data_IF_305770015878
#
_entry.id   IF_305770015878
#
_cell.length_a   1.000
_cell.length_b   1.000
_cell.length_c   1.000
_cell.angle_alpha   90.00
_cell.angle_beta   90.00
_cell.angle_gamma   90.00
#
_symmetry.space_group_name_H-M   'P 1'
#
loop_
_entity.id
_entity.type
_entity.pdbx_description
1 polymer ?
#
# COMPACT_ATOMS: atom_id res chain seq x y z
N UNK A 1 -32.81 19.93 3.18
CA UNK A 1 -32.00 19.00 2.23
C UNK A 1 -30.61 18.85 2.95
N UNK A 2 -30.67 17.39 3.48
CA UNK A 2 -29.46 16.70 4.17
C UNK A 2 -28.20 17.17 3.07
N UNK A 3 -27.11 17.62 4.16
CA UNK A 3 -25.77 17.98 3.34
C UNK A 3 -25.34 16.91 2.75
N UNK A 4 -24.55 16.71 1.77
CA UNK A 4 -23.56 15.33 1.31
C UNK A 4 -22.29 15.10 1.78
N UNK A 5 -22.25 13.74 1.55
CA UNK A 5 -21.07 13.21 2.11
C UNK A 5 -19.81 14.04 2.25
N UNK A 6 -18.58 14.56 2.92
CA UNK A 6 -17.70 15.04 2.03
C UNK A 6 -16.93 14.39 1.21
N UNK A 7 -15.96 14.51 0.78
CA UNK A 7 -14.57 13.79 -0.35
C UNK A 7 -14.15 12.99 0.93
N UNK A 8 -13.32 11.87 -0.01
CA UNK A 8 -12.72 10.84 0.67
C UNK A 8 -10.98 11.68 0.48
N UNK A 9 -10.42 11.86 1.54
CA UNK A 9 -8.96 11.78 1.65
C UNK A 9 -8.09 10.93 1.61
N UNK A 10 -7.06 10.53 0.67
CA UNK A 10 -6.73 9.63 -0.29
C UNK A 10 -5.81 9.49 -0.43
N UNK A 11 -4.51 9.09 0.13
CA UNK A 11 -2.92 9.67 -0.62
C UNK A 11 -2.27 8.39 -1.05
N UNK A 12 -2.08 8.28 -2.08
CA UNK A 12 -1.46 7.42 -3.17
C UNK A 12 -0.12 7.16 -2.50
N UNK A 13 0.32 5.80 -2.18
CA UNK A 13 1.49 5.55 -0.97
C UNK A 13 1.76 4.05 -1.04
N UNK A 14 3.16 4.00 -1.27
CA UNK A 14 3.66 2.68 -1.17
C UNK A 14 5.70 2.79 -1.08
N UNK A 15 6.03 2.80 -0.03
CA UNK A 15 7.53 2.38 0.07
C UNK A 15 8.20 1.37 0.49
N UNK A 16 9.48 1.25 -0.17
CA UNK A 16 10.32 0.13 0.11
C UNK A 16 9.71 -1.58 0.66
N UNK A 17 9.15 -1.27 1.71
CA UNK A 17 8.13 -2.70 2.43
C UNK A 17 7.07 -2.81 2.34
N UNK A 18 6.52 -4.19 2.88
CA UNK A 18 4.88 -3.82 3.26
C UNK A 18 4.85 -3.31 4.43
N UNK A 19 6.01 -3.55 4.89
CA UNK A 19 5.82 -3.41 6.71
C UNK A 19 6.13 -1.33 6.76
N UNK A 20 7.07 -1.31 6.24
CA UNK A 20 7.31 0.01 5.97
C UNK A 20 6.18 0.99 5.35
N UNK A 21 5.70 0.71 4.60
CA UNK A 21 3.92 0.88 4.03
C UNK A 21 2.95 0.65 4.59
N UNK A 22 2.96 -0.22 5.43
CA UNK A 22 1.82 -0.58 6.67
C UNK A 22 2.10 0.57 8.38
N UNK A 23 3.10 1.12 8.38
CA UNK A 23 3.26 2.25 8.90
C UNK A 23 3.24 3.57 8.64
N UNK A 24 3.27 4.04 7.50
CA UNK A 24 2.82 4.93 7.06
C UNK A 24 1.39 4.99 7.04
N UNK A 25 0.74 3.69 6.41
CA UNK A 25 -0.67 4.30 6.62
C UNK A 25 -1.40 4.67 7.38
N UNK A 26 -0.49 3.39 8.67
CA UNK A 26 -1.34 3.99 10.20
C UNK A 26 -1.48 5.06 10.73
N UNK A 27 0.50 5.48 10.36
CA UNK A 27 0.24 7.26 10.57
C UNK A 27 -0.33 8.29 9.80
N UNK A 28 -0.65 7.89 8.59
CA UNK A 28 -2.13 8.95 7.76
C UNK A 28 -3.11 8.97 8.46
N UNK A 29 -3.59 7.26 8.42
CA UNK A 29 -4.93 7.51 9.49
C UNK A 29 -5.27 7.93 10.64
N UNK A 30 -4.07 7.91 11.84
CA UNK A 30 -4.00 8.41 12.43
C UNK A 30 -4.51 9.74 12.29
N UNK A 31 -3.75 10.52 11.77
CA UNK A 31 -3.79 12.21 10.83
C UNK A 31 -5.22 12.40 10.51
N UNK A 32 -5.88 11.27 10.56
CA UNK A 32 -7.43 11.98 9.68
C UNK A 32 -7.62 11.72 8.07
N UNK A 33 -6.62 10.88 7.64
CA UNK A 33 -7.02 10.11 6.26
C UNK A 33 -8.16 9.14 6.16
N UNK A 34 -9.07 9.67 5.29
CA UNK A 34 -10.09 8.79 5.22
C UNK A 34 -10.29 7.39 4.79
N UNK A 35 -9.15 7.08 3.49
CA UNK A 35 -9.01 6.29 2.71
C UNK A 35 -7.74 5.70 2.40
N UNK A 36 -7.34 4.71 1.71
CA UNK A 36 -6.22 4.04 1.49
C UNK A 36 -5.73 3.97 0.23
N UNK A 37 -4.66 4.44 -0.49
CA UNK A 37 -4.60 4.39 -1.49
C UNK A 37 -2.85 3.37 -2.21
N UNK A 38 -3.01 2.14 -2.37
CA UNK A 38 -1.60 1.17 -2.36
C UNK A 38 -0.74 2.04 -3.77
N UNK A 39 0.51 2.17 -3.83
CA UNK A 39 1.48 2.42 -4.96
C UNK A 39 2.62 0.90 -5.08
N UNK A 40 1.99 -0.41 -5.79
CA UNK A 40 3.39 -1.33 -5.73
C UNK A 40 4.20 -1.06 -6.89
N UNK A 41 5.19 -1.75 -6.74
CA UNK A 41 6.56 -2.08 -7.41
C UNK A 41 6.51 -2.08 -8.73
N UNK A 42 7.08 -1.79 -9.71
CA UNK A 42 6.94 -2.38 -11.00
C UNK A 42 7.43 -3.84 -11.20
N UNK A 43 7.64 -4.69 -10.72
CA UNK A 43 7.83 -6.06 -10.66
C UNK A 43 6.23 -6.32 -10.13
N UNK A 44 5.58 -6.08 -8.95
CA UNK A 44 4.37 -6.22 -8.85
C UNK A 44 3.09 -5.85 -10.14
N UNK A 45 3.49 -4.42 -10.17
CA UNK A 45 2.48 -4.39 -11.17
C UNK A 45 2.34 -4.99 -12.64
N UNK A 46 3.88 -5.84 -12.95
CA UNK A 46 4.02 -6.16 -14.02
C UNK A 46 4.16 -7.89 -14.12
N UNK A 47 3.94 -8.55 -13.06
CA UNK A 47 3.29 -9.65 -12.65
C UNK A 47 4.90 -10.56 -12.51
N UNK A 48 5.75 -9.88 -11.79
CA UNK A 48 6.82 -10.98 -11.64
C UNK A 48 7.31 -10.82 -10.14
N UNK A 49 7.53 -12.13 -9.86
CA UNK A 49 7.87 -11.64 -8.11
C UNK A 49 9.38 -11.51 -7.60
N UNK A 50 9.86 -10.87 -6.74
CA UNK A 50 10.56 -9.69 -6.42
C UNK A 50 12.36 -10.67 -7.01
N UNK A 51 12.05 -12.14 -6.80
CA UNK A 51 13.43 -12.71 -7.11
C UNK A 51 13.64 -13.57 -8.62
N UNK A 52 12.72 -12.70 -9.37
CA UNK A 52 12.97 -12.93 -11.24
C UNK A 52 13.69 -11.96 -11.67
N UNK A 53 14.45 -12.36 -12.74
CA UNK A 53 15.19 -12.03 -13.09
C UNK A 53 15.13 -10.38 -13.86
N UNK A 54 13.97 -10.16 -14.59
CA UNK A 54 13.78 -8.89 -14.71
C UNK A 54 13.58 -7.94 -12.67
N UNK A 55 12.67 -8.54 -12.21
CA UNK A 55 12.89 -7.68 -10.96
C UNK A 55 13.98 -6.93 -10.42
N UNK A 56 15.31 -7.08 -10.75
CA UNK A 56 16.48 -6.70 -10.08
C UNK A 56 16.49 -5.35 -10.20
N UNK A 57 16.45 -4.78 -9.57
CA UNK A 57 16.60 -3.21 -9.48
C UNK A 57 15.87 -2.09 -9.00
N UNK A 58 14.49 -2.93 -9.23
CA UNK A 58 13.09 -2.42 -9.41
C UNK A 58 11.91 -2.86 -8.75
N UNK A 59 12.71 -3.84 -7.33
CA UNK A 59 11.69 -4.31 -6.12
C UNK A 59 11.97 -2.95 -4.97
N UNK A 60 10.75 -2.62 -5.10
CA UNK A 60 10.34 -1.92 -3.88
C UNK A 60 10.70 -0.58 -4.38
N UNK A 61 11.35 -0.18 -5.41
CA UNK A 61 11.94 1.26 -5.57
C UNK A 61 11.27 2.21 -6.03
N UNK A 62 9.81 2.29 -6.34
CA UNK A 62 8.45 3.04 -6.70
C UNK A 62 7.16 2.56 -6.12
N UNK A 63 7.30 1.59 -4.78
CA UNK A 63 6.22 1.44 -4.24
C UNK A 63 6.24 -0.40 -3.22
N UNK A 64 5.31 -0.82 -2.65
CA UNK A 64 5.52 -1.53 -2.15
C UNK A 64 5.78 -3.16 -3.18
N UNK A 65 6.74 -3.83 -2.83
CA UNK A 65 6.99 -5.05 -3.36
C UNK A 65 5.54 -5.92 -2.67
N UNK A 66 5.10 -6.98 -3.59
CA UNK A 66 3.97 -8.01 -3.40
C UNK A 66 4.02 -9.02 -3.93
N UNK A 67 5.11 -10.31 -3.77
CA UNK A 67 5.02 -11.33 -4.07
C UNK A 67 4.12 -12.49 -3.77
N UNK A 68 3.80 -12.49 -2.52
CA UNK A 68 2.65 -13.38 -1.91
C UNK A 68 1.99 -13.23 -1.16
N UNK A 69 0.41 -13.74 -0.25
CA UNK A 69 -0.44 -13.32 0.27
C UNK A 69 0.55 -12.57 2.07
N UNK A 70 1.64 -13.43 2.64
CA UNK A 70 2.56 -12.83 3.60
C UNK A 70 2.39 -11.16 3.39
N UNK A 71 2.93 -10.60 2.13
CA UNK A 71 3.06 -9.22 1.78
C UNK A 71 1.82 -8.81 2.12
N UNK A 72 0.43 -9.16 1.90
CA UNK A 72 -0.51 -8.87 1.93
C UNK A 72 -0.84 -8.29 2.94
N UNK A 73 -0.53 -9.78 3.93
CA UNK A 73 -0.81 -9.74 5.61
C UNK A 73 0.03 -8.53 6.26
N UNK A 74 1.30 -8.49 5.62
CA UNK A 74 1.80 -7.24 6.71
C UNK A 74 1.27 -6.29 6.31
N UNK A 75 0.62 -5.71 4.87
CA UNK A 75 0.71 -4.59 4.61
C UNK A 75 -0.72 -3.80 5.17
N UNK A 76 -1.28 -4.72 5.35
CA UNK A 76 -2.70 -4.57 6.02
C UNK A 76 -2.76 -4.89 7.64
N UNK A 77 -1.51 -5.29 8.36
CA UNK A 77 -1.72 -5.49 9.66
C UNK A 77 -2.36 -4.65 10.46
N UNK A 78 -2.93 -4.54 11.37
CA UNK A 78 -3.58 -3.63 12.69
C UNK A 78 -4.45 -2.60 11.69
N UNK A 79 -5.15 -3.10 10.28
CA UNK A 79 -5.68 -1.94 9.26
C UNK A 79 -7.03 -3.07 9.39
N UNK A 80 -8.34 -2.27 9.80
CA UNK A 80 -9.40 -3.29 10.04
C UNK A 80 -10.21 -3.08 8.23
N UNK A 81 -9.93 -4.41 7.52
CA UNK A 81 -10.31 -3.99 5.88
C UNK A 81 -12.06 -3.84 5.64
N UNK A 82 -12.95 -4.31 7.14
CA UNK A 82 -14.19 -4.17 6.62
C UNK A 82 -15.17 -3.16 6.66
N UNK A 83 -14.35 -1.57 7.71
CA UNK A 83 -15.00 -0.18 7.43
C UNK A 83 -14.65 0.13 6.26
#
# INVERSE_FOLDING_TARGET
>A
MTKDKPWLFRTYAGHSTAKASNDLYRTNLSKGQTGLSVAFDLPTQTGYDSDHVLSRGEVGKVGVPVSHLGDMRALFDQIPLEQ
#
